data_IF_569130191553
#
_entry.id   IF_569130191553
#
_cell.length_a   1.000
_cell.length_b   1.000
_cell.length_c   1.000
_cell.angle_alpha   90.00
_cell.angle_beta   90.00
_cell.angle_gamma   90.00
#
_symmetry.space_group_name_H-M   'P 1'
#
loop_
_entity.id
_entity.type
_entity.pdbx_description
1 polymer ?
#
# COMPACT_ATOMS: atom_id res chain seq x y z
N UNK A 1 -14.32 -26.93 -6.02
CA UNK A 1 -14.55 -25.53 -5.80
C UNK A 1 -14.01 -24.53 -6.74
N UNK A 2 -15.11 -23.66 -7.24
CA UNK A 2 -14.75 -22.69 -8.50
C UNK A 2 -13.98 -21.83 -7.31
N UNK A 3 -12.38 -21.74 -7.75
CA UNK A 3 -11.63 -20.74 -7.05
C UNK A 3 -11.53 -19.88 -7.55
N UNK A 4 -12.67 -19.07 -7.62
CA UNK A 4 -12.62 -17.68 -8.82
C UNK A 4 -12.03 -16.48 -7.05
N UNK A 5 -11.01 -15.70 -7.89
CA UNK A 5 -10.49 -14.67 -7.10
C UNK A 5 -11.24 -14.10 -6.76
N UNK A 6 -11.65 -13.08 -5.58
CA UNK A 6 -12.43 -12.30 -5.53
C UNK A 6 -11.87 -10.76 -5.65
N UNK A 7 -12.81 -9.27 -5.27
CA UNK A 7 -12.31 -8.36 -5.10
C UNK A 7 -11.57 -7.92 -3.91
N UNK A 8 -10.55 -7.14 -4.18
CA UNK A 8 -9.84 -6.54 -3.00
C UNK A 8 -9.97 -5.19 -2.63
N UNK A 9 -10.15 -4.79 -1.26
CA UNK A 9 -10.08 -3.21 -1.21
C UNK A 9 -9.07 -2.85 -0.56
N UNK A 10 -8.26 -1.99 -1.43
CA UNK A 10 -7.04 -1.14 -1.15
C UNK A 10 -7.20 0.00 -0.61
N UNK A 11 -6.77 -0.17 0.64
CA UNK A 11 -6.82 1.49 1.20
C UNK A 11 -5.66 2.31 1.23
N UNK A 12 -4.86 2.89 0.25
CA UNK A 12 -3.87 4.17 0.39
C UNK A 12 -3.92 5.17 1.73
N UNK A 13 -2.90 5.43 2.18
CA UNK A 13 -2.73 6.10 3.18
C UNK A 13 -1.30 7.26 3.07
N UNK A 14 -1.74 8.99 2.84
CA UNK A 14 -0.38 9.39 3.01
C UNK A 14 -0.08 9.57 4.30
N UNK A 15 1.18 9.55 4.96
CA UNK A 15 1.96 9.49 5.81
C UNK A 15 2.70 10.49 6.32
N UNK A 16 3.08 11.42 7.20
CA UNK A 16 4.16 11.73 7.62
C UNK A 16 4.95 10.44 8.63
N UNK A 17 4.62 9.66 9.14
CA UNK A 17 5.67 8.99 9.96
C UNK A 17 4.95 7.52 9.61
N UNK A 18 5.61 6.37 9.65
CA UNK A 18 4.96 4.71 9.39
C UNK A 18 4.55 4.50 10.35
N UNK A 19 5.35 4.24 11.71
CA UNK A 19 5.50 3.83 12.71
C UNK A 19 4.03 2.94 13.29
N UNK A 20 3.20 4.04 13.59
CA UNK A 20 1.64 3.21 14.29
C UNK A 20 1.38 2.95 12.98
N UNK A 21 1.20 3.22 11.85
CA UNK A 21 0.27 2.63 10.69
C UNK A 21 1.04 1.37 10.52
N UNK A 22 2.51 0.74 11.33
CA UNK A 22 3.18 -0.31 11.29
C UNK A 22 3.19 -1.00 12.48
N UNK A 23 2.83 -0.60 13.13
CA UNK A 23 2.39 -1.35 14.52
C UNK A 23 0.77 -1.77 14.97
N UNK A 24 0.40 -1.30 14.07
CA UNK A 24 -1.22 -1.67 14.67
C UNK A 24 -1.83 -2.77 13.93
N UNK A 25 -2.89 -3.37 14.49
CA UNK A 25 -3.20 -4.71 14.10
C UNK A 25 -4.28 -4.14 12.61
N UNK A 26 -5.08 -5.24 11.60
CA UNK A 26 -5.38 -5.00 10.68
C UNK A 26 -6.99 -4.20 10.98
N UNK A 27 -8.06 -4.76 11.55
CA UNK A 27 -8.82 -4.16 11.88
C UNK A 27 -8.89 -2.23 12.96
N UNK A 28 -8.07 -2.48 13.62
CA UNK A 28 -7.75 -1.08 14.29
C UNK A 28 -7.78 -0.20 12.78
N UNK A 29 -7.09 -0.51 12.23
CA UNK A 29 -6.56 0.47 10.60
C UNK A 29 -7.51 1.02 10.06
N UNK A 30 -8.25 -0.72 9.41
CA UNK A 30 -9.52 -0.71 8.65
C UNK A 30 -10.26 0.17 8.67
N UNK A 31 -11.34 -0.03 9.62
CA UNK A 31 -12.08 0.52 10.91
C UNK A 31 -11.85 1.70 11.26
N UNK A 32 -11.04 2.00 11.44
CA UNK A 32 -10.26 3.14 12.65
C UNK A 32 -9.14 4.00 11.80
N UNK A 33 -9.19 3.72 10.69
CA UNK A 33 -7.88 4.71 10.39
C UNK A 33 -7.67 6.17 10.99
N UNK A 34 -8.72 6.63 10.70
CA UNK A 34 -8.08 7.90 10.77
C UNK A 34 -8.00 8.70 12.35
N UNK A 35 -8.29 7.27 13.01
CA UNK A 35 -8.31 7.92 14.64
C UNK A 35 -7.06 7.41 15.03
N UNK A 36 -6.56 6.02 14.64
CA UNK A 36 -5.46 4.68 14.97
C UNK A 36 -4.12 6.12 14.36
N UNK A 37 -4.15 6.74 13.26
CA UNK A 37 -2.87 7.09 12.56
C UNK A 37 -3.32 8.72 12.55
N UNK A 38 -4.33 9.33 12.86
CA UNK A 38 -4.43 10.93 12.48
C UNK A 38 -3.15 12.06 12.92
N UNK A 39 -2.30 11.82 14.00
CA UNK A 39 -1.00 12.74 14.03
C UNK A 39 0.03 11.83 13.10
N UNK A 40 0.07 11.40 12.17
CA UNK A 40 0.54 11.15 11.23
C UNK A 40 0.18 10.70 9.87
N UNK A 41 -1.34 10.94 9.62
CA UNK A 41 -2.17 10.91 8.79
C UNK A 41 -2.03 12.25 8.08
N UNK A 42 -2.37 12.15 6.83
CA UNK A 42 -2.21 13.34 5.68
C UNK A 42 -3.25 12.84 4.64
N UNK A 43 -3.28 12.43 4.22
CA UNK A 43 -4.84 11.78 2.97
C UNK A 43 -4.87 10.22 3.21
N UNK A 44 -6.38 10.02 3.24
CA UNK A 44 -6.55 8.61 2.25
C UNK A 44 -6.91 8.33 1.93
N UNK A 45 -6.93 7.32 0.80
CA UNK A 45 -7.86 6.95 -0.93
C UNK A 45 -7.90 5.76 -0.70
N UNK A 46 -9.83 4.82 -0.65
CA UNK A 46 -10.08 3.22 -0.77
C UNK A 46 -10.44 2.99 -2.42
N UNK A 47 -9.53 2.24 -2.70
CA UNK A 47 -10.03 1.91 -3.97
C UNK A 47 -10.67 0.53 -4.13
N UNK A 48 -12.10 -0.50 -4.84
CA UNK A 48 -11.54 -2.00 -5.26
C UNK A 48 -10.98 -2.41 -6.04
N UNK A 49 -10.33 -3.26 -6.06
CA UNK A 49 -9.66 -3.86 -7.21
C UNK A 49 -10.16 -5.22 -7.39
N UNK A 50 -10.49 -5.75 -8.83
CA UNK A 50 -11.40 -7.05 -9.66
C UNK A 50 -10.03 -7.66 -9.63
N UNK A 51 -10.19 -8.97 -9.41
CA UNK A 51 -9.17 -9.83 -10.14
C UNK A 51 -9.14 -9.87 -11.66
N UNK A 52 -7.65 -9.40 -12.16
CA UNK A 52 -7.06 -9.27 -13.27
C UNK A 52 -6.58 -7.68 -13.66
N UNK A 53 -7.34 -6.77 -12.68
CA UNK A 53 -7.68 -5.85 -12.55
C UNK A 53 -6.64 -5.15 -12.68
N UNK A 54 -6.07 -3.75 -13.16
CA UNK A 54 -4.99 -3.12 -12.85
C UNK A 54 -4.69 -1.45 -12.51
N UNK A 55 -4.82 -0.92 -11.54
CA UNK A 55 -5.40 0.68 -11.33
C UNK A 55 -3.38 1.36 -11.52
N UNK A 56 -3.57 2.42 -12.17
CA UNK A 56 -2.52 3.49 -12.29
C UNK A 56 -2.82 4.49 -11.48
N UNK A 57 -2.33 4.62 -10.47
CA UNK A 57 -2.14 5.71 -9.60
C UNK A 57 -1.09 7.19 -9.20
N UNK A 58 -1.96 7.99 -9.89
CA UNK A 58 -0.78 9.50 -10.11
C UNK A 58 -1.02 9.83 -9.24
N UNK A 59 -0.02 9.74 -7.17
CA UNK A 59 -0.41 11.14 -6.54
C UNK A 59 0.20 12.25 -6.32
N UNK A 60 -0.31 12.72 -5.62
CA UNK A 60 0.38 14.32 -5.71
C UNK A 60 0.24 14.19 -4.00
N UNK A 61 1.19 14.32 -3.69
CA UNK A 61 1.89 14.67 -2.26
C UNK A 61 1.85 15.78 -2.09
N UNK A 62 0.92 15.72 -0.70
CA UNK A 62 0.81 17.43 0.35
C UNK A 62 2.86 17.40 0.99
N UNK A 63 2.88 18.53 1.15
CA UNK A 63 4.28 18.58 1.72
C UNK A 63 4.57 18.01 3.43
N UNK A 64 5.58 17.44 3.19
CA UNK A 64 5.61 17.02 4.94
C UNK A 64 5.18 15.42 4.48
N UNK A 65 4.41 14.96 3.57
CA UNK A 65 4.04 13.95 3.50
C UNK A 65 5.63 12.55 2.88
N UNK A 66 6.07 11.93 4.06
CA UNK A 66 7.21 10.93 3.63
C UNK A 66 7.23 9.84 3.30
N UNK A 67 5.60 9.03 3.54
CA UNK A 67 5.40 7.49 3.22
C UNK A 67 4.13 7.13 2.98
N UNK A 68 4.10 6.31 1.89
CA UNK A 68 2.39 5.53 1.71
C UNK A 68 2.49 4.44 2.34
N UNK A 69 0.96 4.37 2.91
CA UNK A 69 0.91 3.28 3.52
C UNK A 69 -0.21 2.01 2.81
N UNK A 70 0.11 1.01 2.19
CA UNK A 70 -0.58 0.16 1.75
C UNK A 70 -1.07 -0.89 2.72
N UNK A 71 -2.77 -0.23 2.63
CA UNK A 71 -3.84 -1.60 3.02
C UNK A 71 -4.74 -2.73 2.77
N UNK A 72 -4.79 -4.06 2.27
CA UNK A 72 -5.36 -4.62 1.33
C UNK A 72 -6.19 -5.39 2.44
N UNK A 73 -7.55 -5.46 2.41
CA UNK A 73 -8.66 -5.95 3.31
C UNK A 73 -8.81 -7.58 2.10
N UNK A 74 -7.45 -8.49 2.66
CA UNK A 74 -8.01 -9.87 2.19
C UNK A 74 -8.48 -10.71 3.30
N UNK A 75 -9.43 -11.93 2.89
CA UNK A 75 -10.36 -12.69 3.23
C UNK A 75 -9.41 -13.66 4.46
N UNK A 76 -8.05 -13.97 4.47
CA UNK A 76 -7.54 -14.25 4.98
C UNK A 76 -6.16 -13.62 5.58
N UNK A 77 -6.25 -13.10 6.67
CA UNK A 77 -5.41 -11.74 6.94
C UNK A 77 -4.04 -12.79 7.88
N UNK A 78 -4.41 -13.49 8.36
CA UNK A 78 -3.41 -13.91 9.17
C UNK A 78 -1.93 -14.87 8.72
N UNK A 79 -2.40 -15.64 7.24
CA UNK A 79 -1.51 -16.23 6.06
C UNK A 79 -1.19 -15.29 4.99
N UNK A 80 -1.82 -13.75 4.90
CA UNK A 80 -1.49 -13.01 4.45
C UNK A 80 -0.68 -11.42 4.66
N UNK A 81 0.28 -11.40 3.75
CA UNK A 81 1.21 -9.70 3.93
C UNK A 81 0.12 -8.67 3.28
N UNK A 82 -1.05 -8.48 4.40
CA UNK A 82 -2.01 -7.23 3.85
C UNK A 82 -1.20 -5.82 3.97
N UNK A 83 0.25 -5.66 4.38
CA UNK A 83 0.11 -3.99 4.52
C UNK A 83 1.73 -4.34 3.90
N UNK A 84 1.88 -3.16 3.43
CA UNK A 84 2.62 -2.39 2.42
C UNK A 84 3.43 -0.77 3.13
N UNK A 85 4.45 -0.48 3.37
CA UNK A 85 4.84 0.78 3.67
C UNK A 85 6.02 1.37 2.39
N UNK A 86 5.89 2.24 1.78
CA UNK A 86 6.49 2.92 0.65
C UNK A 86 7.29 4.52 1.12
N UNK A 87 8.58 4.70 1.30
CA UNK A 87 9.35 5.62 2.07
C UNK A 87 8.99 6.72 0.43
N UNK A 88 9.22 7.86 0.69
CA UNK A 88 8.81 8.66 -0.40
C UNK A 88 10.27 9.44 -0.23
N UNK A 89 10.86 9.68 -1.53
CA UNK A 89 11.69 10.52 -1.66
C UNK A 89 11.59 11.76 -2.60
N UNK A 90 11.44 13.10 -1.21
CA UNK A 90 11.33 14.25 -2.08
C UNK A 90 11.76 14.77 -3.12
N UNK A 91 11.31 15.45 -4.01
CA UNK A 91 12.09 16.02 -5.04
C UNK A 91 12.09 14.77 -6.33
N UNK A 92 11.75 13.96 -6.60
CA UNK A 92 12.13 12.53 -7.15
C UNK A 92 10.65 12.01 -7.70
N UNK A 93 10.87 11.30 -8.46
CA UNK A 93 9.92 10.75 -8.76
C UNK A 93 9.73 9.15 -8.66
N UNK A 94 9.24 9.06 -7.36
CA UNK A 94 8.65 7.95 -7.01
C UNK A 94 8.06 6.87 -7.56
N UNK A 95 8.20 5.63 -7.98
CA UNK A 95 7.53 4.79 -8.92
C UNK A 95 7.58 3.04 -8.15
N UNK A 96 6.27 2.58 -7.44
CA UNK A 96 5.86 1.37 -7.00
C UNK A 96 4.72 0.45 -7.86
N UNK A 97 5.28 -0.72 -8.45
CA UNK A 97 4.19 -2.10 -8.83
C UNK A 97 4.01 -2.80 -7.78
N UNK A 98 2.45 -2.64 -7.54
CA UNK A 98 2.69 -3.88 -6.56
C UNK A 98 1.46 -4.94 -7.48
N UNK A 99 1.80 -6.08 -6.91
CA UNK A 99 1.03 -7.13 -7.32
C UNK A 99 -0.03 -7.37 -5.82
N UNK A 100 -1.38 -7.83 -6.20
CA UNK A 100 -2.13 -8.71 -4.75
C UNK A 100 -2.63 -9.57 -4.89
N UNK A 101 -1.25 -10.54 -4.69
CA UNK A 101 -1.76 -12.07 -4.98
C UNK A 101 -2.27 -12.70 -3.93
N UNK A 102 -2.83 -14.04 -3.75
CA UNK A 102 -3.43 -14.68 -2.43
C UNK A 102 -2.37 -14.67 -1.23
N UNK A 103 -0.77 -14.55 -1.46
CA UNK A 103 -0.22 -14.60 -0.41
C UNK A 103 -0.11 -13.24 0.17
N UNK A 104 -0.67 -12.02 -0.26
CA UNK A 104 -0.31 -10.66 -0.05
C UNK A 104 -0.29 -10.04 -1.17
N UNK A 105 0.09 -8.64 -0.49
CA UNK A 105 0.70 -7.44 -1.50
C UNK A 105 2.61 -7.58 -1.68
N UNK A 106 2.93 -7.91 -2.87
CA UNK A 106 3.92 -7.93 -3.13
C UNK A 106 4.34 -7.03 -4.50
N UNK A 107 5.70 -6.41 -4.06
CA UNK A 107 6.28 -5.22 -5.06
C UNK A 107 6.68 -6.27 -5.64
N UNK A 108 6.69 -5.78 -6.76
CA UNK A 108 7.40 -6.61 -8.31
C UNK A 108 8.31 -5.78 -9.34
N UNK A 109 7.97 -4.35 -9.08
CA UNK A 109 9.51 -3.82 -9.88
C UNK A 109 10.63 -3.90 -8.96
N UNK A 110 11.30 -4.10 -10.21
CA UNK A 110 12.61 -4.67 -9.41
C UNK A 110 13.87 -3.29 -9.63
N UNK A 111 14.64 -2.79 -8.43
CA UNK A 111 15.48 -2.21 -8.69
C UNK A 111 16.70 -2.43 -9.81
N UNK A 112 16.02 -1.82 -10.75
CA UNK A 112 17.21 -1.57 -12.61
C UNK A 112 18.43 -1.56 -11.92
N UNK A 113 19.19 -2.56 -11.90
CA UNK A 113 20.73 -2.56 -11.33
C UNK A 113 21.17 -1.92 -12.39
N UNK A 114 21.39 -0.55 -12.16
CA UNK A 114 22.12 0.23 -13.34
C UNK A 114 23.51 -0.73 -13.38
N UNK A 115 24.48 -1.35 -13.79
CA UNK A 115 25.71 -1.68 -14.10
C UNK A 115 25.19 -2.45 -15.75
N UNK A 116 26.37 -2.14 -16.63
CA UNK A 116 27.37 -0.95 -16.65
C UNK A 116 27.54 -0.91 -18.26
N UNK A 117 27.94 0.10 -18.78
CA UNK A 117 28.41 0.32 -20.02
C UNK A 117 29.72 -0.25 -19.74
N UNK A 118 30.51 -1.00 -21.15
CA UNK A 118 31.16 -1.87 -21.13
C UNK A 118 32.40 -0.75 -22.04
#
# INVERSE_FOLDING_TARGET
>A
MNGRPSPVVLKLLELKRPVTFQSMDFFSLYQRTDHVVEQDLVASEEFELRPGESIALKLKLEEGSRYIGLLAAYRNLPETRWRHVIQIIPEQQNHAVFVLGESGIQRVDSPISAGNPT
#
